data_IF_573362716140
#
_entry.id   IF_573362716140
#
_cell.length_a   1.000
_cell.length_b   1.000
_cell.length_c   1.000
_cell.angle_alpha   90.00
_cell.angle_beta   90.00
_cell.angle_gamma   90.00
#
_symmetry.space_group_name_H-M   'P 1'
#
loop_
_entity.id
_entity.type
_entity.pdbx_description
1 polymer ?
#
# COMPACT_ATOMS: atom_id res chain seq x y z
N UNK A 1 3.53 -20.88 15.04
CA UNK A 1 3.79 -22.38 15.32
C UNK A 1 4.63 -23.07 14.96
N UNK A 2 4.91 -22.78 13.28
CA UNK A 2 6.05 -23.95 12.33
C UNK A 2 7.72 -23.69 13.05
N UNK A 3 7.92 -22.57 13.70
CA UNK A 3 9.04 -22.48 14.57
C UNK A 3 9.55 -23.69 15.66
N UNK A 4 8.94 -24.29 16.42
CA UNK A 4 8.92 -24.92 17.15
C UNK A 4 9.56 -26.25 17.03
N UNK A 5 8.64 -26.59 15.90
CA UNK A 5 8.63 -28.26 15.72
C UNK A 5 10.40 -28.32 14.63
N UNK A 6 10.93 -27.72 14.12
CA UNK A 6 11.55 -27.67 13.40
C UNK A 6 13.32 -27.57 14.58
N UNK A 7 13.20 -26.52 15.37
CA UNK A 7 14.05 -26.83 16.27
C UNK A 7 14.11 -27.90 17.36
N UNK A 8 13.16 -29.00 17.43
CA UNK A 8 12.72 -29.60 18.35
C UNK A 8 13.60 -31.19 16.98
N UNK A 9 13.45 -31.04 16.10
CA UNK A 9 14.15 -31.93 15.14
C UNK A 9 15.38 -31.87 15.05
N UNK A 10 15.78 -30.90 15.02
CA UNK A 10 17.39 -30.45 14.69
C UNK A 10 18.09 -30.68 16.31
N UNK A 11 17.64 -30.23 17.62
CA UNK A 11 17.95 -30.60 18.62
C UNK A 11 18.07 -32.18 18.82
N UNK A 12 17.16 -33.33 18.42
CA UNK A 12 16.91 -34.86 18.40
C UNK A 12 17.91 -35.00 17.58
N UNK A 13 18.39 -34.59 16.20
CA UNK A 13 19.56 -35.59 15.34
C UNK A 13 20.65 -35.05 16.41
N UNK A 14 21.07 -33.74 16.61
CA UNK A 14 22.13 -33.78 17.67
C UNK A 14 22.00 -34.76 19.01
N UNK A 15 21.24 -34.85 19.67
CA UNK A 15 21.22 -36.11 20.68
C UNK A 15 21.86 -37.34 20.02
N UNK A 16 21.04 -37.65 18.88
CA UNK A 16 21.36 -39.06 18.28
C UNK A 16 22.78 -39.47 18.07
N UNK A 17 23.22 -38.29 17.37
CA UNK A 17 24.87 -38.07 17.14
C UNK A 17 25.49 -38.10 18.07
N UNK A 18 25.31 -37.47 19.16
CA UNK A 18 26.02 -37.33 20.53
C UNK A 18 25.93 -38.55 21.41
N UNK A 19 24.74 -39.21 21.12
CA UNK A 19 24.59 -40.64 21.85
C UNK A 19 25.26 -41.65 21.39
N UNK A 20 25.81 -41.51 19.97
CA UNK A 20 26.41 -42.63 18.98
C UNK A 20 27.83 -42.83 19.24
N UNK A 21 28.21 -40.96 19.45
CA UNK A 21 29.48 -40.67 19.36
C UNK A 21 30.02 -41.27 20.65
N UNK A 22 29.70 -40.64 22.35
CA UNK A 22 29.60 -41.84 23.38
C UNK A 22 29.36 -42.82 23.79
N UNK A 23 28.76 -43.84 22.77
CA UNK A 23 28.89 -45.18 22.44
C UNK A 23 30.13 -45.96 22.23
N UNK A 24 30.86 -45.10 20.72
CA UNK A 24 31.66 -45.53 20.41
C UNK A 24 33.10 -45.16 20.80
N UNK A 25 33.26 -44.33 21.84
CA UNK A 25 34.17 -43.42 23.00
C UNK A 25 34.17 -44.62 23.75
N UNK A 26 32.97 -45.18 24.27
CA UNK A 26 33.04 -46.27 25.95
C UNK A 26 33.75 -47.87 25.28
N UNK A 27 33.97 -48.23 24.41
CA UNK A 27 33.57 -49.38 23.38
C UNK A 27 35.54 -49.58 22.83
N UNK A 28 36.15 -49.04 23.34
CA UNK A 28 37.34 -49.37 22.98
C UNK A 28 37.73 -49.64 21.95
N UNK A 29 37.07 -49.57 20.60
CA UNK A 29 37.37 -50.53 19.05
C UNK A 29 38.08 -49.50 18.34
N UNK A 30 39.21 -49.02 19.16
CA UNK A 30 39.89 -47.82 18.89
C UNK A 30 40.94 -47.94 17.05
N UNK A 31 41.89 -49.33 17.03
CA UNK A 31 42.41 -49.81 16.03
C UNK A 31 41.85 -50.45 14.88
N UNK A 32 40.44 -51.18 14.93
CA UNK A 32 39.94 -51.84 13.56
C UNK A 32 38.95 -51.36 12.82
N UNK A 33 39.20 -50.15 13.55
CA UNK A 33 37.71 -49.16 12.89
C UNK A 33 38.11 -47.97 12.53
N UNK A 34 39.49 -47.58 12.41
CA UNK A 34 40.12 -46.49 11.39
C UNK A 34 39.66 -46.77 10.26
N UNK A 35 39.82 -47.80 10.04
CA UNK A 35 39.40 -48.72 8.40
C UNK A 35 37.66 -47.61 7.92
N UNK A 36 37.11 -48.12 8.98
CA UNK A 36 35.56 -48.26 8.76
C UNK A 36 34.96 -46.81 9.13
N UNK A 37 36.02 -45.88 9.79
CA UNK A 37 35.84 -44.33 10.47
C UNK A 37 35.27 -43.63 9.12
N UNK A 38 36.32 -43.76 8.39
CA UNK A 38 36.97 -43.07 7.10
C UNK A 38 35.02 -43.33 6.38
N UNK A 39 34.70 -44.38 6.02
CA UNK A 39 33.69 -44.71 5.21
C UNK A 39 32.15 -44.61 6.08
N UNK A 40 32.20 -44.48 7.33
CA UNK A 40 31.39 -44.01 7.97
C UNK A 40 31.02 -42.65 8.10
N UNK A 41 32.18 -41.40 8.13
CA UNK A 41 32.64 -40.17 7.84
C UNK A 41 31.73 -39.61 6.33
N UNK A 42 31.92 -40.82 5.26
CA UNK A 42 31.73 -40.31 3.92
C UNK A 42 30.39 -40.51 3.92
N UNK A 43 29.74 -41.60 4.56
CA UNK A 43 27.80 -41.71 4.63
C UNK A 43 27.61 -40.43 4.99
N UNK A 44 28.08 -40.22 6.55
CA UNK A 44 28.01 -38.86 7.18
C UNK A 44 27.69 -37.43 6.50
N UNK A 45 28.97 -37.67 5.95
CA UNK A 45 28.63 -36.47 4.59
C UNK A 45 28.01 -36.34 3.65
N UNK A 46 27.45 -37.47 3.23
CA UNK A 46 26.78 -37.55 1.95
C UNK A 46 24.97 -37.14 2.29
N UNK A 47 25.11 -38.27 3.67
CA UNK A 47 23.31 -37.71 4.13
C UNK A 47 22.93 -35.97 4.87
N UNK A 48 24.25 -35.58 5.69
CA UNK A 48 24.66 -33.90 5.52
C UNK A 48 24.20 -32.97 4.05
N UNK A 49 24.76 -33.08 3.22
CA UNK A 49 24.76 -32.54 1.86
C UNK A 49 23.21 -32.99 1.33
N UNK A 50 22.47 -33.69 1.59
CA UNK A 50 21.28 -34.24 1.72
C UNK A 50 20.50 -33.46 2.26
N UNK A 51 20.58 -33.52 3.23
CA UNK A 51 19.90 -32.88 4.59
C UNK A 51 19.28 -30.70 4.11
N UNK A 52 20.91 -30.55 4.10
CA UNK A 52 21.54 -29.22 3.90
C UNK A 52 20.76 -28.87 2.63
N UNK A 53 20.65 -29.58 1.18
CA UNK A 53 19.76 -29.21 -0.26
C UNK A 53 18.61 -29.18 0.31
N UNK A 54 17.97 -30.43 0.91
CA UNK A 54 16.25 -30.53 1.26
C UNK A 54 15.59 -29.39 1.82
N UNK A 55 16.65 -28.80 2.81
CA UNK A 55 16.21 -27.42 3.96
C UNK A 55 16.60 -26.08 2.76
N UNK A 56 17.80 -26.29 2.00
CA UNK A 56 18.03 -25.29 1.09
C UNK A 56 16.54 -25.23 0.15
N UNK A 57 16.14 -26.04 -0.31
CA UNK A 57 14.53 -25.56 -1.65
C UNK A 57 13.63 -25.40 -0.68
N UNK A 58 13.31 -26.11 0.61
CA UNK A 58 11.86 -25.72 1.63
C UNK A 58 12.31 -23.97 2.02
N UNK A 59 13.36 -23.68 2.45
CA UNK A 59 13.54 -22.19 2.46
C UNK A 59 13.28 -21.65 1.41
N UNK A 60 13.34 -22.10 0.80
CA UNK A 60 13.32 -20.87 -1.11
C UNK A 60 12.22 -20.94 -1.30
N UNK A 61 11.23 -22.12 -1.10
CA UNK A 61 9.37 -21.84 -1.20
C UNK A 61 9.25 -21.30 -0.10
N UNK A 62 9.59 -21.11 0.53
CA UNK A 62 8.81 -20.49 2.22
C UNK A 62 9.12 -19.03 2.01
N UNK A 63 10.41 -18.30 1.35
CA UNK A 63 10.86 -17.18 1.20
C UNK A 63 9.95 -16.56 -0.37
N UNK A 64 9.78 -17.16 -1.39
CA UNK A 64 9.29 -17.19 -2.35
C UNK A 64 7.67 -17.02 -1.76
N UNK A 65 6.85 -17.45 -0.87
CA UNK A 65 5.72 -17.36 -0.29
C UNK A 65 5.66 -15.96 0.28
N UNK A 66 6.39 -15.98 1.26
CA UNK A 66 6.65 -14.99 2.38
C UNK A 66 6.74 -13.33 1.37
N UNK A 67 7.55 -13.35 0.47
CA UNK A 67 7.90 -12.52 -0.13
C UNK A 67 6.83 -11.74 -1.13
N UNK A 68 5.80 -12.71 -1.88
CA UNK A 68 4.73 -12.20 -2.43
C UNK A 68 3.01 -11.85 -1.48
N UNK A 69 3.84 -12.30 -0.52
CA UNK A 69 2.71 -11.54 0.62
C UNK A 69 2.75 -10.48 1.13
N UNK A 70 4.36 -10.14 1.81
CA UNK A 70 3.99 -8.59 1.53
C UNK A 70 4.22 -7.89 0.39
N UNK A 71 4.49 -7.98 -0.79
CA UNK A 71 4.32 -7.41 -1.95
C UNK A 71 2.95 -6.91 -2.03
N UNK A 72 1.86 -8.31 -1.96
CA UNK A 72 0.26 -7.82 -1.99
C UNK A 72 0.54 -6.93 -0.52
N UNK A 73 0.69 -7.04 0.24
CA UNK A 73 0.33 -6.17 1.40
C UNK A 73 0.69 -4.80 1.25
N UNK A 74 2.14 -4.23 0.64
CA UNK A 74 2.70 -2.95 0.61
C UNK A 74 1.63 -2.68 -0.64
N UNK A 75 1.24 -3.13 -1.72
CA UNK A 75 0.67 -2.41 -2.88
C UNK A 75 -0.67 -2.41 -2.18
N UNK A 76 -0.91 -2.90 -1.31
CA UNK A 76 -2.55 -2.59 -0.58
C UNK A 76 -2.73 -1.27 0.15
N UNK A 77 -1.51 -1.32 1.11
CA UNK A 77 -1.06 -0.02 1.92
C UNK A 77 -1.16 1.04 1.32
N UNK A 78 -0.14 0.98 -0.28
CA UNK A 78 -0.04 2.16 -1.06
C UNK A 78 -1.19 2.63 -1.49
N UNK A 79 -2.23 1.48 -2.19
CA UNK A 79 -3.60 1.91 -2.73
C UNK A 79 -4.22 2.45 -1.50
N UNK A 80 -4.32 2.32 -0.25
CA UNK A 80 -5.04 2.51 0.43
C UNK A 80 -4.39 4.28 0.55
N UNK A 81 -3.83 4.63 1.12
CA UNK A 81 -2.66 5.82 1.44
C UNK A 81 -3.19 6.71 0.26
N UNK A 82 -3.14 6.33 -0.90
CA UNK A 82 -3.36 7.16 -1.92
C UNK A 82 -4.91 7.46 -2.46
N UNK A 83 -6.12 6.53 -1.83
CA UNK A 83 -7.37 6.68 -1.79
C UNK A 83 -7.63 7.75 -0.65
N UNK A 84 -7.11 7.90 0.40
CA UNK A 84 -7.33 8.50 1.39
C UNK A 84 -7.09 10.06 1.14
N UNK A 85 -5.27 10.10 0.27
CA UNK A 85 -5.18 11.45 0.16
C UNK A 85 -5.77 11.97 -0.96
N UNK A 86 -6.38 11.18 -2.38
CA UNK A 86 -7.47 11.28 -3.20
C UNK A 86 -8.90 12.32 -2.70
N UNK A 87 -9.14 11.34 -1.17
CA UNK A 87 -10.47 11.78 -0.82
C UNK A 87 -10.19 13.16 -0.17
N UNK A 88 -9.33 12.95 0.63
CA UNK A 88 -9.02 14.42 1.32
C UNK A 88 -9.12 15.73 0.27
N UNK A 89 -8.32 15.42 -0.85
CA UNK A 89 -7.88 16.62 -2.19
C UNK A 89 -9.75 16.53 -2.92
N UNK A 90 -10.29 15.45 -2.96
CA UNK A 90 -12.16 15.87 -3.10
C UNK A 90 -12.72 16.52 -2.38
N UNK A 91 -12.52 16.20 -1.10
CA UNK A 91 -12.95 16.78 -0.21
C UNK A 91 -12.93 18.75 -0.44
N UNK A 92 -11.81 18.72 -0.31
CA UNK A 92 -11.14 20.58 -0.15
C UNK A 92 -11.86 21.00 -1.89
N UNK A 93 -11.68 20.19 -2.65
CA UNK A 93 -11.99 20.42 -4.39
C UNK A 93 -13.55 20.75 -3.81
N UNK A 94 -14.67 20.16 -3.09
CA UNK A 94 -15.66 20.16 -2.81
C UNK A 94 -16.50 21.28 -2.41
N UNK A 95 -15.14 21.80 -1.43
CA UNK A 95 -15.21 22.73 -0.39
C UNK A 95 -15.76 24.17 -0.90
N UNK A 96 -17.00 24.86 -0.76
CA UNK A 96 -17.08 26.18 -1.15
C UNK A 96 -16.36 27.60 -0.27
N UNK A 97 -16.02 27.41 0.81
CA UNK A 97 -15.15 28.38 1.25
C UNK A 97 -14.04 28.28 1.08
N UNK A 98 -13.05 29.36 0.20
CA UNK A 98 -11.99 29.55 -0.42
C UNK A 98 -11.03 30.68 0.53
N UNK A 99 -9.99 30.00 0.87
CA UNK A 99 -9.06 31.10 1.64
C UNK A 99 -8.15 31.99 1.26
N UNK A 100 -7.96 32.89 1.79
CA UNK A 100 -7.35 34.02 1.43
C UNK A 100 -6.06 33.80 0.52
N UNK A 101 -5.56 33.06 1.24
CA UNK A 101 -3.68 32.45 0.54
C UNK A 101 -3.83 31.52 -1.13
N UNK A 102 -5.31 31.27 -1.00
CA UNK A 102 -5.50 30.37 -2.30
C UNK A 102 -5.69 31.29 -3.48
N UNK A 103 -5.83 32.26 -3.31
CA UNK A 103 -5.80 33.51 -4.48
C UNK A 103 -4.69 33.88 -5.34
N UNK A 104 -4.61 34.25 -5.97
CA UNK A 104 -3.45 34.83 -7.17
C UNK A 104 -3.11 35.65 -6.25
N UNK A 105 -1.60 35.40 -5.62
CA UNK A 105 -0.91 36.61 -5.36
C UNK A 105 -0.38 37.72 -5.92
N UNK A 106 -1.47 38.50 -6.84
CA UNK A 106 -0.44 39.32 -7.87
C UNK A 106 -0.33 40.77 -6.66
N UNK A 107 1.15 40.77 -7.45
CA UNK A 107 2.02 41.94 -7.04
C UNK A 107 1.96 43.73 -6.78
N UNK A 108 0.99 43.69 -7.50
CA UNK A 108 0.25 45.23 -7.53
C UNK A 108 -0.74 45.49 -6.74
N UNK A 109 -1.47 45.23 -5.47
CA UNK A 109 -2.22 45.41 -5.13
C UNK A 109 -2.39 45.94 -3.88
N UNK A 110 -1.88 47.24 -3.75
CA UNK A 110 -1.99 47.89 -2.42
C UNK A 110 -2.47 47.75 -1.09
N UNK A 111 -1.78 47.53 -0.45
CA UNK A 111 -2.04 46.49 0.66
C UNK A 111 -2.98 46.90 1.92
N UNK A 112 -4.06 47.43 1.69
CA UNK A 112 -5.26 48.27 2.37
C UNK A 112 -6.64 47.91 2.68
N UNK A 113 -7.07 46.94 1.86
CA UNK A 113 -8.57 46.27 2.31
C UNK A 113 -8.69 44.81 2.66
N UNK A 114 -8.86 44.71 4.03
CA UNK A 114 -9.29 43.06 4.85
C UNK A 114 -10.39 42.68 3.42
N UNK A 115 -10.91 42.95 2.61
CA UNK A 115 -11.84 42.65 1.90
C UNK A 115 -11.76 42.94 0.37
N UNK A 116 -10.82 42.34 -0.42
CA UNK A 116 -10.40 42.25 -2.32
C UNK A 116 -11.95 41.71 -2.36
N UNK A 117 -12.76 42.31 -3.03
CA UNK A 117 -13.83 42.05 -3.94
C UNK A 117 -13.48 40.80 -4.51
N UNK A 118 -13.44 39.63 -4.55
CA UNK A 118 -13.30 38.35 -4.86
C UNK A 118 -13.67 38.40 -6.48
N UNK A 119 -13.19 38.22 -7.85
CA UNK A 119 -13.85 38.24 -9.07
C UNK A 119 -13.82 36.63 -9.30
N UNK A 120 -14.70 36.71 -10.54
CA UNK A 120 -15.02 35.28 -11.17
C UNK A 120 -13.91 34.47 -11.40
N UNK A 121 -12.88 34.89 -11.92
CA UNK A 121 -11.65 34.82 -12.66
C UNK A 121 -10.80 33.95 -11.05
N UNK A 122 -10.40 35.02 -10.28
CA UNK A 122 -10.23 34.64 -9.18
C UNK A 122 -10.46 33.41 -8.51
N UNK A 123 -12.06 32.96 -8.67
CA UNK A 123 -12.56 31.83 -7.92
C UNK A 123 -11.98 30.56 -9.37
N UNK A 124 -12.18 30.52 -10.51
CA UNK A 124 -11.80 29.50 -11.25
C UNK A 124 -10.91 29.36 -10.99
N UNK A 125 -9.52 30.10 -10.86
CA UNK A 125 -8.47 29.80 -10.15
C UNK A 125 -8.16 28.88 -9.29
N UNK A 126 -8.87 29.44 -8.17
CA UNK A 126 -8.77 28.95 -7.25
C UNK A 126 -9.39 27.17 -7.60
N UNK A 127 -10.60 27.02 -8.18
CA UNK A 127 -11.08 25.93 -8.12
C UNK A 127 -10.37 24.51 -9.17
N UNK A 128 -9.19 25.74 -10.10
CA UNK A 128 -8.84 24.95 -11.21
C UNK A 128 -7.77 24.58 -10.28
N UNK A 129 -6.58 24.88 -9.82
CA UNK A 129 -5.24 24.44 -8.52
C UNK A 129 -5.84 23.56 -8.08
N UNK A 130 -7.36 23.09 -6.89
CA UNK A 130 -7.86 22.50 -6.38
C UNK A 130 -7.95 21.01 -7.13
N UNK A 131 -8.70 21.49 -8.34
CA UNK A 131 -8.59 20.51 -9.62
C UNK A 131 -7.47 19.66 -9.39
N UNK A 132 -6.56 20.26 -10.18
CA UNK A 132 -5.39 19.73 -10.54
C UNK A 132 -4.67 18.85 -9.12
N UNK A 133 -4.52 19.37 -7.88
CA UNK A 133 -4.49 18.18 -6.93
C UNK A 133 -5.04 16.87 -7.05
N UNK A 134 -6.17 16.93 -6.89
CA UNK A 134 -7.06 15.71 -7.40
C UNK A 134 -6.73 15.19 -8.84
N UNK A 135 -6.48 16.03 -9.87
CA UNK A 135 -5.94 15.38 -11.00
C UNK A 135 -4.52 14.48 -10.99
N UNK A 136 -3.54 14.91 -9.66
CA UNK A 136 -2.48 14.24 -9.56
C UNK A 136 -2.62 12.99 -8.76
N UNK A 137 -3.53 12.94 -8.16
CA UNK A 137 -4.06 11.63 -7.36
C UNK A 137 -5.03 10.16 -8.27
N UNK A 138 -5.61 11.04 -8.66
CA UNK A 138 -6.55 10.31 -9.84
C UNK A 138 -5.53 10.09 -11.15
N UNK A 139 -4.37 10.01 -11.19
CA UNK A 139 -3.57 9.41 -12.73
C UNK A 139 -2.96 7.98 -11.36
N UNK A 140 -2.48 8.31 -9.98
CA UNK A 140 -2.10 7.61 -8.84
C UNK A 140 -2.96 6.07 -9.09
N UNK A 141 -4.12 6.62 -8.83
CA UNK A 141 -4.74 5.80 -8.39
C UNK A 141 -5.62 5.16 -9.52
N UNK A 142 -5.66 5.42 -11.40
CA UNK A 142 -5.79 4.28 -12.23
C UNK A 142 -4.56 4.06 -12.36
N UNK A 143 -2.83 3.95 -11.95
CA UNK A 143 -2.02 2.91 -12.01
C UNK A 143 -2.51 1.80 -10.74
N UNK A 144 -2.45 2.44 -9.83
CA UNK A 144 -3.64 1.26 -9.11
C UNK A 144 -4.40 0.00 -9.56
N UNK A 145 -5.51 0.73 -10.15
CA UNK A 145 -6.48 0.17 -10.90
C UNK A 145 -6.30 -0.85 -11.63
N UNK A 146 -5.30 -0.60 -12.61
CA UNK A 146 -4.46 -1.54 -13.80
C UNK A 146 -3.77 -2.36 -12.51
N UNK A 147 -2.82 -2.35 -11.64
CA UNK A 147 -2.10 -3.18 -11.06
C UNK A 147 -2.88 -4.22 -10.48
N UNK A 148 -3.66 -3.74 -9.73
CA UNK A 148 -4.74 -3.91 -8.50
C UNK A 148 -6.13 -4.96 -9.09
N UNK A 149 -5.70 -4.95 -10.55
CA UNK A 149 -6.97 -5.90 -11.08
C UNK A 149 -6.04 -7.45 -11.28
N UNK A 150 -5.54 -7.34 -11.22
CA UNK A 150 -4.23 -8.56 -11.11
C UNK A 150 -4.52 -9.20 -9.79
N UNK A 151 -3.72 -8.53 -8.99
CA UNK A 151 -3.56 -8.84 -7.70
C UNK A 151 -5.16 -9.15 -6.49
N UNK A 152 -5.68 -8.33 -6.75
CA UNK A 152 -7.18 -7.99 -6.26
C UNK A 152 -8.25 -8.66 -6.83
N UNK A 153 -8.62 -8.80 -8.45
CA UNK A 153 -9.92 -9.03 -9.13
C UNK A 153 -10.38 -7.74 -9.55
N UNK A 154 -11.20 -8.00 -10.21
CA UNK A 154 -12.32 -7.49 -11.00
C UNK A 154 -13.29 -6.22 -10.04
N UNK A 155 -13.68 -6.51 -8.80
CA UNK A 155 -14.12 -6.20 -7.62
C UNK A 155 -13.82 -4.56 -7.29
N UNK A 156 -12.27 -4.30 -7.63
CA UNK A 156 -11.60 -3.17 -7.32
C UNK A 156 -11.75 -2.33 -8.35
N UNK A 157 -11.56 -2.86 -9.83
CA UNK A 157 -11.47 -2.27 -11.17
C UNK A 157 -13.06 -1.47 -10.98
N UNK A 158 -14.23 -2.25 -10.82
CA UNK A 158 -15.28 -1.08 -10.77
C UNK A 158 -15.64 -0.28 -9.50
N UNK A 159 -15.47 -0.51 -7.79
CA UNK A 159 -15.28 0.61 -6.83
C UNK A 159 -14.62 1.76 -7.28
N UNK A 160 -13.15 1.62 -8.06
CA UNK A 160 -12.22 2.75 -8.21
C UNK A 160 -13.28 3.37 -9.93
N UNK A 161 -13.99 2.76 -10.80
CA UNK A 161 -14.36 3.39 -11.55
C UNK A 161 -16.00 3.98 -11.20
N UNK A 162 -16.08 3.63 -10.32
CA UNK A 162 -17.33 4.21 -9.33
C UNK A 162 -17.12 5.59 -8.84
N UNK A 163 -15.58 5.47 -7.97
CA UNK A 163 -15.31 6.87 -7.31
C UNK A 163 -15.08 8.07 -8.71
N UNK A 164 -14.47 7.53 -9.75
CA UNK A 164 -14.32 8.34 -11.13
C UNK A 164 -15.52 8.98 -11.36
N UNK A 165 -16.67 8.04 -11.32
CA UNK A 165 -17.61 8.87 -12.10
C UNK A 165 -18.21 10.12 -11.36
N UNK A 166 -18.03 9.66 -10.00
CA UNK A 166 -18.65 10.41 -8.53
C UNK A 166 -18.14 11.66 -8.97
N UNK A 167 -16.25 11.78 -9.16
CA UNK A 167 -15.50 13.14 -9.59
C UNK A 167 -16.14 13.63 -10.25
N UNK A 168 -16.40 12.95 -11.89
CA UNK A 168 -16.89 13.67 -13.05
C UNK A 168 -18.45 14.32 -12.68
N UNK A 169 -18.94 13.52 -11.80
CA UNK A 169 -20.50 14.66 -11.13
C UNK A 169 -19.89 15.48 -10.71
N UNK A 170 -19.50 16.04 -9.41
CA UNK A 170 -18.63 16.96 -9.03
C UNK A 170 -18.26 17.71 -9.88
N UNK A 171 -16.95 17.75 -10.47
CA UNK A 171 -16.54 18.30 -11.38
C UNK A 171 -17.37 18.71 -12.03
N UNK A 172 -18.65 18.36 -12.78
CA UNK A 172 -19.37 19.52 -13.76
C UNK A 172 -20.23 20.61 -12.27
N UNK A 173 -21.15 19.77 -11.44
CA UNK A 173 -21.62 20.79 -10.57
C UNK A 173 -20.28 21.98 -10.42
N UNK A 174 -19.30 21.57 -10.03
CA UNK A 174 -18.76 23.18 -9.52
C UNK A 174 -18.67 24.09 -10.66
N UNK A 175 -18.06 23.38 -12.31
CA UNK A 175 -18.26 24.24 -13.15
C UNK A 175 -19.67 24.78 -13.86
N UNK A 176 -20.92 24.21 -13.45
CA UNK A 176 -22.06 25.01 -13.47
C UNK A 176 -22.45 25.58 -12.62
N UNK A 177 -22.00 25.72 -11.14
CA UNK A 177 -21.85 26.66 -10.00
C UNK A 177 -21.05 28.40 -10.53
N UNK A 178 -19.98 27.45 -10.92
CA UNK A 178 -19.01 29.06 -11.59
C UNK A 178 -19.47 29.62 -12.97
N UNK A 179 -20.15 28.85 -13.51
CA UNK A 179 -20.87 29.43 -15.14
C UNK A 179 -22.10 30.37 -14.64
N UNK A 180 -22.80 29.71 -13.93
CA UNK A 180 -23.86 30.71 -13.31
C UNK A 180 -23.39 31.95 -12.63
N UNK A 181 -22.33 31.76 -11.58
CA UNK A 181 -21.73 32.94 -10.93
C UNK A 181 -21.24 34.50 -11.70
N UNK A 182 -20.49 33.61 -13.59
CA UNK A 182 -20.38 34.33 -14.60
C UNK A 182 -21.68 35.28 -15.26
N UNK A 183 -23.08 34.85 -14.89
CA UNK A 183 -23.97 35.13 -15.43
C UNK A 183 -24.70 36.28 -14.98
N UNK A 184 -24.41 36.21 -13.06
CA UNK A 184 -25.13 37.03 -12.83
C UNK A 184 -26.07 36.62 -11.79
N UNK A 185 -26.72 35.58 -12.10
CA UNK A 185 -27.51 34.52 -11.96
C UNK A 185 -27.43 34.17 -10.15
N UNK A 186 -28.47 34.73 -9.19
CA UNK A 186 -28.57 33.79 -8.14
C UNK A 186 -28.99 32.65 -7.81
N UNK A 187 -27.97 32.03 -7.67
CA UNK A 187 -28.12 30.34 -7.78
C UNK A 187 -28.69 30.25 -5.82
N UNK A 188 -30.19 29.65 -6.24
CA UNK A 188 -30.93 29.67 -4.58
C UNK A 188 -29.98 28.30 -4.02
N UNK A 189 -29.50 28.60 -2.93
CA UNK A 189 -28.95 27.78 -1.63
C UNK A 189 -29.82 26.80 -1.40
N UNK A 190 -28.93 25.31 -1.99
CA UNK A 190 -29.46 24.05 -2.16
C UNK A 190 -28.97 23.53 -0.73
N UNK A 191 -29.60 23.18 0.58
CA UNK A 191 -28.94 23.41 0.99
C UNK A 191 -28.90 21.63 1.72
N UNK A 192 -29.38 21.22 1.01
CA UNK A 192 -29.11 19.11 0.57
C UNK A 192 -27.85 19.10 0.18
N UNK A 193 -27.20 19.96 -0.63
CA UNK A 193 -25.65 20.02 -1.01
C UNK A 193 -24.76 19.87 0.50
N UNK A 194 -24.99 20.26 1.22
CA UNK A 194 -23.77 20.61 2.49
C UNK A 194 -24.19 20.24 3.67
N UNK A 195 -24.76 19.46 3.81
CA UNK A 195 -24.99 19.01 5.44
C UNK A 195 -25.49 17.35 5.55
N UNK A 196 -24.82 16.68 4.77
CA UNK A 196 -24.81 15.25 4.28
C UNK A 196 -23.32 14.67 5.53
N UNK A 197 -22.99 15.69 6.36
CA UNK A 197 -21.58 15.34 6.91
C UNK A 197 -21.97 15.19 7.95
N UNK A 198 -22.21 13.85 8.18
CA UNK A 198 -22.33 13.46 9.81
C UNK A 198 -23.65 13.00 10.30
N UNK A 199 -24.19 12.19 9.53
CA UNK A 199 -24.91 11.31 10.33
C UNK A 199 -24.97 9.88 10.57
N UNK A 200 -24.49 9.28 9.47
CA UNK A 200 -24.20 7.71 10.07
C UNK A 200 -22.24 7.07 9.53
N UNK A 201 -21.54 7.34 10.92
CA UNK A 201 -20.37 6.49 10.87
C UNK A 201 -20.40 5.95 12.23
#
# INVERSE_FOLDING_TARGET
MFKSKWLITISFIFVISLVINIYLLRNNISYKLSLNLSSLKDIITIFSICIASYVGLQGLNTWKKSLSGTERHQKAKNLLLDLYTYKDHLYNYRHPAIWAFEYPQFENVNNSSAFRKTTYDDKVFVYQNRLNKVKEYTKKLYVHKLEGKILFGPELDKNIQQIFLLENKVSNEIRNYLENMKEGVKIPYDSKIVYDIGADF
#
